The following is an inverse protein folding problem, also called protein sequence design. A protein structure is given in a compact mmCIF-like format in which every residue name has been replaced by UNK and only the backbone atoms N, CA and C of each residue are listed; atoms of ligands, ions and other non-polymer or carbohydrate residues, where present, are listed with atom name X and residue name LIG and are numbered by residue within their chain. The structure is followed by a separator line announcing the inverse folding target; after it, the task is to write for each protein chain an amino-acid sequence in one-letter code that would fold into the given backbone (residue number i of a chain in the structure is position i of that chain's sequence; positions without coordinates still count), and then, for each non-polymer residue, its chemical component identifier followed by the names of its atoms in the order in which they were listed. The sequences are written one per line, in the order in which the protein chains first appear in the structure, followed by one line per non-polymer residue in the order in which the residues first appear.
data_IF_812839465466
#
_entry.id   IF_812839465466
#
_cell.length_a   1.000
_cell.length_b   1.000
_cell.length_c   1.000
_cell.angle_alpha   90.00
_cell.angle_beta   90.00
_cell.angle_gamma   90.00
#
_symmetry.space_group_name_H-M   'P 1'
#
loop_
_entity.id
_entity.type
_entity.pdbx_description
1 polymer ?
#
# COMPACT_ATOMS: atom_id res chain seq x y z
N UNK A 1 12.20 -37.85 -12.10
CA UNK A 1 11.60 -37.57 -13.08
C UNK A 1 12.39 -36.88 -13.93
N UNK A 2 12.87 -37.32 -14.85
CA UNK A 2 13.52 -36.93 -16.32
C UNK A 2 12.83 -36.06 -17.30
N UNK A 3 12.49 -34.88 -17.27
CA UNK A 3 12.01 -33.87 -18.00
C UNK A 3 12.42 -34.28 -19.70
N UNK A 4 11.67 -34.55 -20.67
CA UNK A 4 11.85 -34.10 -21.92
C UNK A 4 12.23 -32.87 -22.18
N UNK A 5 13.04 -32.06 -22.66
CA UNK A 5 13.25 -30.59 -23.07
C UNK A 5 13.16 -30.56 -24.40
N UNK A 6 12.55 -32.05 -25.13
CA UNK A 6 12.33 -31.68 -26.87
C UNK A 6 11.21 -31.65 -26.93
N UNK A 7 10.09 -32.05 -26.01
CA UNK A 7 8.57 -32.19 -26.26
C UNK A 7 8.43 -31.10 -25.79
N UNK A 8 7.30 -29.93 -26.16
CA UNK A 8 7.34 -28.93 -25.75
C UNK A 8 5.45 -29.52 -24.63
N UNK A 9 4.84 -28.58 -23.83
CA UNK A 9 4.69 -28.67 -22.77
C UNK A 9 3.15 -29.02 -23.63
N UNK A 10 1.87 -29.31 -23.18
CA UNK A 10 0.75 -29.97 -24.00
C UNK A 10 0.17 -28.30 -23.64
N UNK A 11 0.22 -28.00 -24.53
CA UNK A 11 -1.49 -26.95 -24.33
C UNK A 11 -2.53 -26.74 -24.08
N UNK A 12 -2.84 -26.53 -22.93
CA UNK A 12 -3.84 -26.77 -22.56
C UNK A 12 -4.98 -25.10 -22.71
N UNK A 13 -5.99 -25.52 -23.42
CA UNK A 13 -6.67 -24.04 -23.77
C UNK A 13 -7.67 -24.04 -22.48
N UNK A 14 -7.47 -22.76 -22.44
CA UNK A 14 -8.37 -22.30 -21.14
C UNK A 14 -10.27 -21.88 -21.71
N UNK A 15 -10.65 -23.06 -20.89
CA UNK A 15 -12.06 -23.33 -21.04
C UNK A 15 -13.54 -22.73 -20.14
N UNK A 16 -12.84 -22.62 -19.35
CA UNK A 16 -13.68 -21.77 -18.05
C UNK A 16 -12.73 -20.65 -17.20
N UNK A 17 -13.12 -19.17 -17.25
CA UNK A 17 -12.72 -18.64 -16.45
C UNK A 17 -13.45 -18.21 -15.46
N UNK A 18 -13.44 -18.40 -14.10
CA UNK A 18 -14.42 -17.76 -13.39
C UNK A 18 -13.44 -16.69 -13.01
N UNK A 19 -14.00 -15.44 -12.79
CA UNK A 19 -14.17 -14.19 -12.07
C UNK A 19 -14.61 -14.08 -10.41
N UNK A 20 -14.25 -14.02 -9.63
CA UNK A 20 -14.54 -13.79 -8.44
C UNK A 20 -15.00 -12.34 -8.21
N UNK A 21 -16.16 -12.19 -7.73
CA UNK A 21 -16.90 -10.82 -8.24
C UNK A 21 -17.51 -10.25 -6.68
N UNK A 22 -16.54 -8.92 -6.10
CA UNK A 22 -16.75 -8.52 -4.59
C UNK A 22 -18.33 -8.13 -4.09
N UNK A 23 -18.32 -8.54 -2.88
CA UNK A 23 -19.41 -8.46 -2.18
C UNK A 23 -19.46 -6.73 -2.05
N UNK A 24 -20.67 -6.03 -2.38
CA UNK A 24 -20.65 -4.58 -2.20
C UNK A 24 -21.47 -3.87 -0.84
N UNK A 25 -20.92 -3.19 -0.31
CA UNK A 25 -21.90 -2.63 0.87
C UNK A 25 -21.47 -1.23 1.13
N UNK A 26 -22.28 -0.36 1.74
CA UNK A 26 -21.95 0.68 2.41
C UNK A 26 -21.79 0.82 3.74
N UNK A 27 -20.69 1.58 4.44
CA UNK A 27 -20.40 1.52 6.05
C UNK A 27 -20.89 2.53 6.48
N UNK A 28 -21.57 2.67 7.85
CA UNK A 28 -22.72 4.14 8.52
C UNK A 28 -22.37 4.93 7.71
N UNK A 29 -21.17 5.39 7.61
CA UNK A 29 -20.80 6.88 7.47
C UNK A 29 -20.94 6.83 5.59
N UNK A 30 -21.18 6.11 4.63
CA UNK A 30 -21.25 6.24 3.74
C UNK A 30 -20.09 5.77 2.78
N UNK A 31 -18.99 5.54 2.96
CA UNK A 31 -17.86 5.28 2.92
C UNK A 31 -18.32 3.69 1.64
N UNK A 32 -18.03 3.80 0.84
CA UNK A 32 -18.03 2.08 0.05
C UNK A 32 -17.14 0.63 0.49
N UNK A 33 -17.53 -0.13 1.03
CA UNK A 33 -16.38 -1.20 0.67
C UNK A 33 -16.96 -2.80 0.35
N UNK A 34 -15.91 -2.55 -0.47
CA UNK A 34 -15.94 -4.06 -1.85
C UNK A 34 -15.21 -4.85 -0.50
N UNK A 35 -15.48 -5.97 -0.77
CA UNK A 35 -15.11 -7.75 0.06
C UNK A 35 -14.76 -8.75 -1.17
N UNK A 36 -13.54 -9.31 -1.25
CA UNK A 36 -13.65 -10.59 -2.17
C UNK A 36 -13.22 -11.72 -0.96
N UNK A 37 -13.48 -12.89 -1.13
CA UNK A 37 -13.57 -14.04 -0.04
C UNK A 37 -12.93 -14.78 -1.29
N UNK A 38 -11.24 -15.16 -1.55
CA UNK A 38 -10.85 -15.55 -2.11
C UNK A 38 -9.39 -15.82 -1.60
N UNK A 39 -8.91 -17.42 -2.41
CA UNK A 39 -7.49 -17.41 -1.75
C UNK A 39 -7.25 -18.48 -0.75
N UNK A 40 -6.51 -18.91 -0.55
CA UNK A 40 -5.97 -20.29 0.40
C UNK A 40 -5.10 -20.07 1.27
N UNK A 41 -4.92 -18.79 1.44
CA UNK A 41 -3.65 -18.34 2.96
C UNK A 41 -4.91 -17.57 3.82
N UNK A 42 -4.14 -17.40 5.04
CA UNK A 42 -4.74 -17.06 6.22
C UNK A 42 -4.00 -15.65 6.03
N UNK A 43 -4.40 -14.82 5.09
CA UNK A 43 -3.82 -13.44 4.99
C UNK A 43 -5.27 -12.39 4.38
N UNK A 44 -5.04 -11.25 4.56
CA UNK A 44 -6.04 -10.22 4.03
C UNK A 44 -5.04 -9.26 3.69
N UNK A 45 -5.71 -8.47 2.51
CA UNK A 45 -5.23 -7.53 2.08
C UNK A 45 -6.34 -6.32 2.16
N UNK A 46 -5.83 -5.27 3.04
CA UNK A 46 -6.91 -4.06 3.06
C UNK A 46 -6.03 -2.85 2.18
N UNK A 47 -7.18 -2.51 1.21
CA UNK A 47 -6.65 -1.26 0.03
C UNK A 47 -7.98 -0.20 0.77
N UNK A 48 -7.20 0.87 1.24
CA UNK A 48 -8.09 2.31 1.54
C UNK A 48 -7.30 3.48 0.29
N UNK A 49 -8.31 3.59 -0.84
CA UNK A 49 -8.39 4.60 -1.62
C UNK A 49 -8.77 6.20 -1.24
N UNK A 50 -8.02 7.01 -0.96
CA UNK A 50 -8.57 8.68 -0.55
C UNK A 50 -8.31 9.44 -2.01
N UNK A 51 -9.20 9.84 -2.36
CA UNK A 51 -9.49 11.09 -3.28
C UNK A 51 -8.48 12.24 -3.16
N UNK A 52 -7.27 12.14 -2.89
CA UNK A 52 -6.23 13.12 -2.89
C UNK A 52 -4.96 12.81 -3.56
N UNK A 53 -5.18 12.12 -4.68
CA UNK A 53 -3.99 11.94 -5.74
C UNK A 53 -3.30 13.71 -6.17
N UNK A 54 -2.24 13.63 -7.31
CA UNK A 54 -1.98 14.77 -7.93
C UNK A 54 -3.06 15.68 -8.55
N UNK A 55 -3.94 15.37 -8.94
CA UNK A 55 -5.31 16.02 -9.58
C UNK A 55 -5.34 17.37 -7.78
N UNK A 56 -5.74 16.98 -6.95
CA UNK A 56 -5.92 17.74 -6.12
C UNK A 56 -5.10 18.72 -5.19
N UNK A 57 -3.67 18.48 -5.70
CA UNK A 57 -2.49 18.60 -5.33
C UNK A 57 -2.68 20.32 -5.75
N UNK A 58 -2.14 21.35 -4.82
CA UNK A 58 -1.63 22.89 -4.99
C UNK A 58 -0.41 23.01 -5.12
N UNK A 59 0.43 21.95 -4.62
CA UNK A 59 1.88 22.16 -5.43
C UNK A 59 2.38 20.94 -5.76
N UNK A 60 3.38 20.33 -6.59
CA UNK A 60 4.04 19.77 -7.07
C UNK A 60 4.37 18.79 -5.95
N UNK A 61 4.32 17.31 -6.03
CA UNK A 61 4.87 16.52 -5.09
C UNK A 61 3.96 16.39 -3.71
N UNK A 62 2.98 17.38 -3.53
CA UNK A 62 2.13 17.42 -2.49
C UNK A 62 1.82 15.55 -2.30
N UNK A 63 1.44 15.14 -3.21
CA UNK A 63 0.05 14.25 -3.08
C UNK A 63 1.02 12.91 -2.31
N UNK A 64 1.61 13.08 -2.85
CA UNK A 64 2.68 12.05 -2.93
C UNK A 64 3.57 11.97 -1.57
N UNK A 65 4.31 13.21 -1.22
CA UNK A 65 4.86 13.36 0.22
C UNK A 65 3.94 13.43 1.32
N UNK A 66 2.77 13.88 1.32
CA UNK A 66 1.82 13.74 2.56
C UNK A 66 1.27 12.29 2.53
N UNK A 67 1.13 11.60 1.32
CA UNK A 67 0.53 9.95 2.17
C UNK A 67 1.99 9.33 2.17
N UNK A 68 3.32 9.55 1.84
CA UNK A 68 4.32 8.85 2.54
C UNK A 68 4.78 8.75 3.76
N UNK A 69 4.78 10.11 4.16
CA UNK A 69 4.86 11.14 5.64
C UNK A 69 3.67 10.68 6.71
N UNK A 70 2.97 9.89 6.55
CA UNK A 70 1.42 9.13 6.67
C UNK A 70 1.80 8.45 8.38
N UNK A 71 3.08 7.22 7.64
CA UNK A 71 3.84 6.50 8.39
C UNK A 71 5.11 7.04 9.11
N UNK A 72 5.11 8.27 9.21
CA UNK A 72 6.68 8.57 9.83
C UNK A 72 5.86 9.40 11.51
N UNK A 73 4.97 8.84 11.97
CA UNK A 73 4.48 9.50 12.85
C UNK A 73 3.23 10.07 12.94
N UNK A 74 2.84 9.59 14.32
CA UNK A 74 1.07 9.80 14.81
C UNK A 74 1.55 10.77 16.40
N UNK A 75 0.31 10.95 17.00
CA UNK A 75 0.65 11.72 17.92
C UNK A 75 0.73 10.23 19.19
N UNK A 76 0.41 9.46 18.65
CA UNK A 76 1.04 8.03 19.86
C UNK A 76 2.18 7.50 19.47
N UNK A 77 2.30 7.24 18.31
CA UNK A 77 3.59 6.67 18.12
C UNK A 77 4.80 6.97 16.64
N UNK A 78 6.00 7.04 17.05
CA UNK A 78 6.88 7.68 15.98
C UNK A 78 7.12 6.32 15.70
N UNK A 79 7.62 6.78 14.06
CA UNK A 79 8.05 6.04 12.90
C UNK A 79 8.47 4.73 13.24
N UNK A 80 9.79 4.83 14.20
CA UNK A 80 10.29 3.76 14.77
C UNK A 80 9.09 2.55 15.45
N UNK A 81 8.14 3.03 16.23
CA UNK A 81 7.59 2.16 16.67
C UNK A 81 6.14 1.90 16.13
N UNK A 82 6.04 2.53 14.71
CA UNK A 82 4.97 1.95 14.38
C UNK A 82 5.92 0.72 12.94
N UNK A 83 6.67 0.74 12.65
CA UNK A 83 7.81 -0.59 12.45
C UNK A 83 7.83 -1.51 12.97
N UNK A 84 8.32 -0.87 14.46
CA UNK A 84 8.70 -2.37 15.30
C UNK A 84 6.69 -2.83 15.18
N UNK A 85 5.93 -2.30 15.65
CA UNK A 85 4.60 -2.79 15.47
C UNK A 85 4.18 -3.28 14.41
N UNK A 86 4.83 -2.89 13.09
CA UNK A 86 4.35 -3.87 11.84
C UNK A 86 4.89 -5.13 11.69
N UNK A 87 6.41 -4.94 11.76
CA UNK A 87 6.94 -6.11 12.01
C UNK A 87 6.41 -7.54 13.31
N UNK A 88 6.06 -6.58 14.87
CA UNK A 88 5.77 -7.77 15.66
C UNK A 88 4.46 -8.62 15.04
N UNK A 89 3.75 -7.86 14.43
CA UNK A 89 2.32 -8.43 13.38
C UNK A 89 3.06 -9.19 11.82
N UNK A 90 4.19 -9.18 11.83
CA UNK A 90 4.38 -9.78 10.22
C UNK A 90 3.37 -8.94 9.16
N UNK A 91 2.99 -7.48 9.23
CA UNK A 91 2.19 -7.12 8.22
C UNK A 91 3.33 -6.27 7.79
N UNK A 92 2.51 -5.77 6.32
CA UNK A 92 3.53 -5.29 5.72
C UNK A 92 2.35 -3.86 4.86
N UNK A 93 2.93 -2.86 5.00
CA UNK A 93 1.85 -1.60 4.33
C UNK A 93 3.22 -0.96 3.38
N UNK A 94 2.00 -0.62 2.43
CA UNK A 94 2.58 -0.01 1.43
C UNK A 94 1.93 1.23 1.05
N UNK A 95 2.37 2.26 1.24
CA UNK A 95 1.70 3.61 0.39
C UNK A 95 2.16 4.62 -0.75
N UNK A 96 1.35 4.59 -1.59
CA UNK A 96 1.38 5.20 -2.65
C UNK A 96 0.77 6.54 -3.30
N UNK A 97 0.74 7.33 -4.17
CA UNK A 97 0.23 7.96 -4.68
C UNK A 97 -0.31 7.75 -6.37
N UNK A 98 -0.92 8.28 -6.59
CA UNK A 98 -1.56 8.23 -8.23
C UNK A 98 -1.82 9.57 -8.77
N UNK A 99 -2.34 10.03 -10.20
CA UNK A 99 -3.23 11.34 -10.77
C UNK A 99 -4.24 11.26 -9.82
N UNK A 100 -5.30 10.85 -9.61
CA UNK A 100 -6.64 10.85 -9.17
C UNK A 100 -6.65 10.40 -7.26
N UNK A 101 -5.82 8.99 -6.85
CA UNK A 101 -6.19 8.32 -5.26
C UNK A 101 -4.90 8.47 -4.62
N UNK A 102 -4.71 8.72 -3.45
CA UNK A 102 -3.76 8.13 -2.80
C UNK A 102 -4.27 6.85 -1.90
N UNK A 103 -2.63 5.90 -2.27
CA UNK A 103 -3.09 4.22 -1.71
C UNK A 103 -2.50 4.00 -0.31
N UNK A 104 -2.99 3.57 0.48
CA UNK A 104 -2.71 2.87 1.82
C UNK A 104 -3.19 1.09 1.46
N UNK A 105 -2.27 0.51 1.05
CA UNK A 105 -2.28 -0.89 0.93
C UNK A 105 -1.80 -2.22 1.99
N UNK A 106 -2.51 -2.16 3.37
CA UNK A 106 -1.98 -3.07 4.10
C UNK A 106 -2.40 -5.04 4.07
N UNK A 107 -1.23 -5.41 4.29
CA UNK A 107 -1.20 -6.99 4.01
C UNK A 107 -0.86 -7.67 5.58
N UNK A 108 -1.56 -8.39 6.17
CA UNK A 108 -1.79 -8.76 7.26
C UNK A 108 -2.18 -10.25 7.61
N UNK A 109 -1.65 -10.84 8.54
CA UNK A 109 -2.73 -12.18 8.88
C UNK A 109 -4.29 -12.04 9.57
N UNK A 110 -5.10 -12.91 8.99
CA UNK A 110 -6.29 -12.35 9.66
C UNK A 110 -6.46 -12.70 10.67
N UNK A 111 -6.10 -12.85 11.89
CA UNK A 111 -5.84 -13.55 12.72
C UNK A 111 -5.14 -11.92 13.59
N UNK A 112 -4.56 -11.19 12.96
CA UNK A 112 -3.79 -9.82 13.94
C UNK A 112 -4.16 -8.44 12.58
N UNK A 113 -5.55 -8.69 11.90
CA UNK A 113 -5.96 -7.53 11.33
C UNK A 113 -6.67 -6.52 12.10
N UNK A 114 -7.76 -7.00 13.15
CA UNK A 114 -8.02 -5.97 13.92
C UNK A 114 -7.09 -4.78 14.55
N UNK A 115 -5.79 -5.91 15.28
CA UNK A 115 -4.75 -4.96 15.86
C UNK A 115 -3.91 -3.97 14.52
N UNK A 116 -4.07 -4.72 13.35
CA UNK A 116 -2.71 -3.73 12.51
C UNK A 116 -4.01 -2.92 11.60
N UNK A 117 -5.02 -3.24 11.62
CA UNK A 117 -6.37 -1.84 10.94
C UNK A 117 -5.87 -0.56 11.96
N UNK A 118 -5.75 -0.82 13.38
CA UNK A 118 -6.07 0.91 14.13
C UNK A 118 -4.86 1.38 13.85
N UNK A 119 -4.10 0.39 13.29
CA UNK A 119 -2.55 1.25 13.05
C UNK A 119 -2.75 2.18 11.54
N UNK A 120 -3.55 1.70 11.04
CA UNK A 120 -4.24 2.38 9.73
C UNK A 120 -4.79 3.58 9.75
N UNK A 121 -5.62 3.15 10.68
CA UNK A 121 -6.86 4.65 11.64
C UNK A 121 -5.85 5.34 11.85
N UNK A 122 -4.89 5.16 13.02
CA UNK A 122 -4.68 6.02 13.65
C UNK A 122 -3.53 7.12 12.78
N UNK A 123 -2.81 6.47 11.86
CA UNK A 123 -2.08 7.27 10.71
C UNK A 123 -3.07 8.31 10.12
N UNK A 124 -4.22 7.66 9.58
CA UNK A 124 -4.77 8.66 9.17
C UNK A 124 -5.53 9.78 9.84
N UNK A 125 -6.22 9.29 11.17
CA UNK A 125 -6.73 10.34 12.10
C UNK A 125 -5.96 11.17 12.80
N UNK A 126 -4.29 10.26 13.03
CA UNK A 126 -3.84 11.63 13.76
C UNK A 126 -1.90 11.64 13.46
N UNK A 127 -2.17 11.89 12.61
CA UNK A 127 -0.68 12.01 11.54
C UNK A 127 -0.06 12.89 12.14
N UNK A 128 1.41 12.73 12.47
CA UNK A 128 1.90 14.28 13.14
C UNK A 128 2.91 15.18 12.13
N UNK A 129 2.97 14.42 11.20
CA UNK A 129 4.15 14.96 9.90
C UNK A 129 5.39 15.31 10.36
N UNK A 130 6.40 14.81 11.07
CA UNK A 130 7.41 15.17 11.86
C UNK A 130 8.55 15.69 10.98
N UNK A 131 9.17 16.85 10.98
CA UNK A 131 9.65 17.72 10.25
C UNK A 131 11.10 16.73 9.99
N UNK A 132 11.98 16.41 10.93
CA UNK A 132 13.10 15.89 11.00
C UNK A 132 12.89 14.85 9.60
N UNK A 133 11.75 13.82 9.88
CA UNK A 133 11.73 12.82 8.74
C UNK A 133 11.16 13.20 7.51
N UNK A 134 10.88 14.28 7.56
CA UNK A 134 10.58 14.99 5.95
C UNK A 134 12.10 15.67 5.56
N UNK A 135 12.63 16.01 5.96
CA UNK A 135 13.76 16.86 5.83
C UNK A 135 15.08 15.19 5.00
N UNK A 136 14.48 14.34 5.45
CA UNK A 136 15.38 12.51 5.25
C UNK A 136 14.46 12.23 4.17
N UNK A 137 13.20 12.14 4.18
CA UNK A 137 12.69 12.19 2.55
C UNK A 137 12.78 12.49 1.77
N UNK A 138 13.02 13.88 1.73
CA UNK A 138 13.29 15.13 0.78
C UNK A 138 14.48 14.99 -0.33
N UNK A 139 15.34 14.52 1.31
CA UNK A 139 17.12 14.51 0.49
C UNK A 139 17.33 13.17 0.30
N UNK A 140 16.92 12.05 0.09
CA UNK A 140 16.68 10.68 -0.40
C UNK A 140 16.07 10.63 -1.86
N UNK A 141 14.67 11.56 -2.11
CA UNK A 141 14.35 11.62 -3.04
C UNK A 141 15.26 12.71 -4.45
N UNK A 142 15.98 13.66 -3.30
CA UNK A 142 16.81 14.70 -4.41
C UNK A 142 17.86 13.74 -4.49
N UNK A 143 18.48 12.86 -3.87
CA UNK A 143 19.41 12.11 -4.32
C UNK A 143 18.90 10.90 -5.21
N UNK A 144 17.99 10.12 -4.95
CA UNK A 144 17.62 9.44 -6.26
C UNK A 144 17.36 10.05 -7.46
N UNK A 145 16.59 11.39 -7.34
CA UNK A 145 16.23 12.00 -8.66
C UNK A 145 17.34 12.32 -9.52
N UNK A 146 18.74 12.91 -9.02
CA UNK A 146 19.98 13.20 -9.10
C UNK A 146 20.55 12.02 -9.89
N UNK A 147 20.42 10.89 -9.62
CA UNK A 147 21.15 9.27 -9.92
C UNK A 147 20.34 9.08 -11.18
N UNK A 148 18.92 8.96 -11.03
CA UNK A 148 18.35 8.62 -12.08
C UNK A 148 18.00 9.53 -13.68
N UNK A 149 18.98 10.84 -13.24
CA UNK A 149 18.69 11.94 -14.35
C UNK A 149 20.19 11.77 -15.27
N UNK A 150 21.65 11.33 -14.27
CA UNK A 150 22.10 10.95 -14.99
C UNK A 150 22.40 9.69 -15.65
N UNK A 151 21.36 8.67 -15.62
CA UNK A 151 21.27 7.29 -16.34
C UNK A 151 20.95 7.67 -17.63
N UNK A 152 22.07 7.68 -18.59
CA UNK A 152 21.07 7.26 -20.04
C UNK A 152 20.60 5.65 -20.29
N UNK A 153 19.38 5.96 -20.83
CA UNK A 153 18.88 5.20 -21.21
C UNK A 153 19.25 4.82 -22.53
N UNK A 154 20.10 3.38 -22.32
CA UNK A 154 20.85 2.86 -24.21
C UNK A 154 19.27 2.14 -24.46
#
# INVERSE_FOLDING_TARGET
MNLNRQIPPPICPLSDIHVTYPESQRLKNGIPLHVIRAGMEDVVRFDLLIGAGQWHQTQALQAMFTNRMLREGTSSLTSQQIAEKLDYYGAMMELSSSVNCGFITLYSLNKYFPQTIEFVADMLMNPTFPEKEMEVFVEVNKQRFLINSTRVEM
#
